data_IF_895907128543
#
_entry.id   IF_895907128543
#
_cell.length_a   1.000
_cell.length_b   1.000
_cell.length_c   1.000
_cell.angle_alpha   90.00
_cell.angle_beta   90.00
_cell.angle_gamma   90.00
#
_symmetry.space_group_name_H-M   'P 1'
#
loop_
_entity.id
_entity.type
_entity.pdbx_description
1 polymer ?
#
# COMPACT_ATOMS: atom_id res chain seq x y z
N UNK A 1 -12.34 14.56 4.03
CA UNK A 1 -13.22 13.36 5.01
C UNK A 1 -11.93 12.61 4.88
N UNK A 2 -11.81 11.88 5.68
CA UNK A 2 -10.84 10.78 6.37
C UNK A 2 -11.40 9.32 5.93
N UNK A 3 -10.66 8.56 5.54
CA UNK A 3 -11.67 7.38 4.99
C UNK A 3 -10.93 6.38 5.08
N UNK A 4 -9.66 6.21 6.09
CA UNK A 4 -8.64 4.97 6.76
C UNK A 4 -7.96 5.58 8.04
N UNK A 5 -7.83 4.96 8.87
CA UNK A 5 -7.55 4.95 9.79
C UNK A 5 -5.95 5.44 9.96
N UNK A 6 -5.01 4.35 8.96
CA UNK A 6 -3.61 4.51 8.96
C UNK A 6 -3.48 4.16 7.28
N UNK A 7 -1.86 4.83 6.64
CA UNK A 7 -1.71 4.78 5.42
C UNK A 7 -0.36 4.10 5.75
N UNK A 8 0.18 3.02 4.87
CA UNK A 8 1.06 2.55 5.20
C UNK A 8 1.86 2.36 3.75
N UNK A 9 3.18 3.51 4.12
CA UNK A 9 4.00 3.21 2.92
C UNK A 9 5.09 2.50 3.08
N UNK A 10 4.99 1.31 1.98
CA UNK A 10 5.80 0.14 2.00
C UNK A 10 6.78 0.23 0.72
N UNK A 11 7.92 0.67 0.82
CA UNK A 11 8.81 0.67 0.20
C UNK A 11 10.51 1.10 0.28
N UNK A 12 11.17 0.08 0.08
CA UNK A 12 12.79 0.36 -0.05
C UNK A 12 13.64 2.02 -0.49
N UNK A 13 12.75 2.49 -0.30
CA UNK A 13 13.42 4.58 -1.00
C UNK A 13 12.67 5.01 0.37
N UNK A 14 13.45 5.29 1.14
CA UNK A 14 12.90 6.34 2.31
C UNK A 14 12.85 8.00 1.02
N UNK A 15 13.52 8.32 0.21
CA UNK A 15 13.12 9.55 -0.21
C UNK A 15 11.78 9.45 -0.91
N UNK A 16 11.11 8.19 -1.70
CA UNK A 16 9.66 7.87 -2.04
C UNK A 16 8.68 7.92 -1.13
N UNK A 17 9.11 7.18 0.34
CA UNK A 17 8.14 7.35 1.38
C UNK A 17 8.19 8.68 1.74
N UNK A 18 8.63 9.68 2.06
CA UNK A 18 8.43 10.82 2.34
C UNK A 18 8.27 12.02 1.09
N UNK A 19 8.60 11.74 0.25
CA UNK A 19 7.63 12.60 -0.91
C UNK A 19 5.92 11.94 -0.98
N UNK A 20 6.27 10.63 -1.13
CA UNK A 20 4.71 10.45 -1.04
C UNK A 20 4.03 10.55 0.68
N UNK A 21 4.34 10.59 1.84
CA UNK A 21 3.89 10.91 2.93
C UNK A 21 3.59 12.94 2.80
N UNK A 22 4.34 13.29 2.46
CA UNK A 22 4.45 14.96 2.16
C UNK A 22 2.78 14.95 1.34
N UNK A 23 2.72 14.00 0.32
CA UNK A 23 1.70 14.49 -0.90
C UNK A 23 0.41 13.84 -0.24
N UNK A 24 0.36 12.90 0.72
CA UNK A 24 -0.83 12.40 1.39
C UNK A 24 -1.24 12.98 2.50
N UNK A 25 -0.46 13.79 3.38
CA UNK A 25 -1.04 14.63 4.28
C UNK A 25 -1.56 15.91 3.85
N UNK A 26 -1.43 16.35 2.38
CA UNK A 26 -1.93 17.30 1.97
C UNK A 26 -3.49 17.57 1.54
N UNK A 27 -3.87 15.89 1.24
CA UNK A 27 -5.31 15.95 1.08
C UNK A 27 -5.88 14.74 2.04
N UNK A 28 -5.13 14.77 3.11
CA UNK A 28 -5.67 14.01 4.30
C UNK A 28 -6.95 13.14 4.52
N UNK A 29 -6.19 11.59 3.54
CA UNK A 29 -7.07 10.63 3.41
C UNK A 29 -7.56 9.47 4.75
N UNK A 30 -6.09 10.33 5.72
CA UNK A 30 -5.89 8.98 6.97
C UNK A 30 -5.74 10.11 7.83
N UNK A 31 -5.75 9.39 9.34
CA UNK A 31 -5.13 10.06 10.45
C UNK A 31 -4.13 10.12 10.50
N UNK A 32 -2.97 8.73 10.08
CA UNK A 32 -1.78 8.59 10.46
C UNK A 32 -1.22 7.82 9.06
N UNK A 33 0.07 8.17 9.06
CA UNK A 33 1.18 7.74 7.71
C UNK A 33 2.02 6.96 8.68
N UNK A 34 1.98 5.49 8.28
CA UNK A 34 3.82 5.32 8.73
C UNK A 34 4.28 4.53 7.57
N UNK A 35 5.79 5.32 7.55
CA UNK A 35 6.29 4.23 6.54
C UNK A 35 7.36 3.00 7.07
N UNK A 36 7.59 2.26 5.91
CA UNK A 36 8.30 1.37 6.23
C UNK A 36 9.47 0.74 4.67
N UNK A 37 10.22 0.33 5.27
CA UNK A 37 11.47 0.88 3.75
C UNK A 37 11.64 -1.38 3.74
N UNK A 38 11.02 -1.84 4.49
CA UNK A 38 11.00 -3.56 4.48
C UNK A 38 9.39 -4.08 4.75
N UNK A 39 9.30 -4.60 3.93
CA UNK A 39 7.62 -5.51 4.01
C UNK A 39 7.36 -6.30 5.64
N UNK A 40 8.49 -6.74 6.11
CA UNK A 40 8.69 -7.10 7.24
C UNK A 40 7.88 -6.52 8.92
N UNK A 41 8.61 -5.40 8.50
CA UNK A 41 8.30 -4.32 9.17
C UNK A 41 6.52 -4.18 9.06
N UNK A 42 6.09 -4.32 7.96
CA UNK A 42 5.18 -3.58 7.46
C UNK A 42 3.72 -4.70 8.41
N UNK A 43 4.50 -5.97 7.86
CA UNK A 43 3.60 -7.00 8.34
C UNK A 43 3.67 -7.49 10.07
N UNK A 44 4.43 -7.22 10.16
CA UNK A 44 4.52 -6.88 12.26
C UNK A 44 3.91 -6.13 12.78
N UNK A 45 3.54 -4.87 12.13
CA UNK A 45 2.66 -3.72 12.55
C UNK A 45 1.52 -4.17 12.07
N UNK A 46 0.96 -4.49 11.01
CA UNK A 46 -0.51 -4.82 10.91
C UNK A 46 -0.51 -6.38 12.07
N UNK A 47 -0.19 -7.30 12.16
CA UNK A 47 -0.31 -7.98 13.64
C UNK A 47 -0.36 -7.37 14.97
N UNK A 48 -0.09 -5.75 14.80
CA UNK A 48 -0.31 -5.34 16.19
C UNK A 48 -1.79 -4.32 16.12
N UNK A 49 -2.47 -4.10 14.76
CA UNK A 49 -3.52 -3.28 14.88
C UNK A 49 -4.68 -4.63 14.87
N UNK A 50 -5.80 -3.37 15.62
CA UNK A 50 -6.96 -4.13 16.26
C UNK A 50 -7.57 -4.01 13.99
N UNK A 51 -8.80 -5.36 14.47
CA UNK A 51 -9.03 -5.77 13.07
C UNK A 51 -10.23 -4.47 12.46
N UNK A 52 -10.63 -4.17 13.39
CA UNK A 52 -11.15 -2.67 12.96
C UNK A 52 -10.60 -1.61 12.46
N UNK A 53 -9.76 -1.14 12.33
CA UNK A 53 -8.50 0.10 11.67
C UNK A 53 -8.64 -0.41 10.56
N UNK A 54 -8.97 0.32 9.43
CA UNK A 54 -8.50 0.51 7.94
C UNK A 54 -7.23 0.67 7.58
N UNK A 55 -6.58 0.21 7.04
CA UNK A 55 -5.28 0.48 6.90
C UNK A 55 -5.39 0.64 4.80
N UNK A 56 -4.91 1.66 4.48
CA UNK A 56 -4.53 1.55 2.98
C UNK A 56 -3.18 1.56 2.73
N UNK A 57 -2.77 0.68 2.11
CA UNK A 57 -1.19 -0.03 2.04
C UNK A 57 -1.04 0.61 0.56
N UNK A 58 0.03 1.18 0.37
CA UNK A 58 0.82 1.44 -1.31
C UNK A 58 1.69 0.91 -0.86
N UNK A 59 1.88 -0.14 -1.74
CA UNK A 59 3.04 -1.63 -1.71
C UNK A 59 3.96 -1.59 -3.05
N UNK A 60 5.83 -1.13 -2.80
CA UNK A 60 6.30 -1.68 -3.63
C UNK A 60 6.38 -2.88 -4.08
N UNK A 61 6.80 -3.26 -5.34
CA UNK A 61 6.94 -4.92 -5.45
C UNK A 61 8.37 -5.35 -5.71
N UNK A 62 9.29 -3.72 -5.83
CA UNK A 62 10.57 -4.54 -5.99
C UNK A 62 11.47 -4.32 -4.78
N UNK A 63 11.47 -4.66 -4.01
CA UNK A 63 12.35 -4.45 -2.47
C UNK A 63 13.26 -5.93 -2.53
N UNK A 64 14.25 -5.34 -1.63
CA UNK A 64 14.83 -6.42 -1.55
C UNK A 64 14.50 -7.65 0.14
N UNK A 65 15.21 -8.21 0.55
CA UNK A 65 14.75 -9.43 1.23
C UNK A 65 13.11 -9.96 1.04
N UNK A 66 12.05 -9.29 1.15
CA UNK A 66 10.76 -9.49 0.90
C UNK A 66 10.58 -8.45 -0.44
N UNK A 67 9.99 -9.41 -1.52
CA UNK A 67 9.47 -8.23 -2.10
C UNK A 67 7.98 -8.40 -2.29
N UNK A 68 6.98 -7.20 -3.13
CA UNK A 68 5.70 -7.06 -2.76
C UNK A 68 5.18 -8.17 -3.30
N UNK A 69 5.36 -9.50 -4.15
CA UNK A 69 4.48 -10.99 -4.38
C UNK A 69 4.59 -11.37 -3.15
N UNK A 70 5.51 -11.66 -2.25
CA UNK A 70 6.00 -12.54 -1.09
C UNK A 70 5.04 -11.45 0.07
N UNK A 71 5.02 -10.52 0.03
CA UNK A 71 4.09 -9.65 0.92
C UNK A 71 2.58 -9.99 0.81
N UNK A 72 1.97 -9.74 -0.50
CA UNK A 72 0.60 -9.61 -0.69
C UNK A 72 0.63 -11.43 -0.49
N UNK A 73 0.92 -12.73 -0.41
CA UNK A 73 1.12 -13.92 -0.31
C UNK A 73 0.71 -14.20 1.10
N UNK A 74 1.82 -13.35 2.24
CA UNK A 74 1.51 -13.71 3.67
C UNK A 74 0.42 -12.83 4.04
N UNK A 75 -0.21 -11.30 3.14
CA UNK A 75 -1.25 -11.11 3.85
C UNK A 75 -2.12 -11.36 3.66
N UNK A 76 -2.23 -12.41 2.41
CA UNK A 76 -3.49 -13.31 2.27
C UNK A 76 -3.74 -14.28 3.26
N UNK A 77 -2.79 -15.15 3.76
CA UNK A 77 -2.60 -15.98 4.24
C UNK A 77 -2.86 -15.80 5.83
N UNK A 78 -2.69 -14.33 6.66
CA UNK A 78 -2.22 -14.04 7.70
C UNK A 78 -3.59 -13.36 8.43
N UNK A 79 -3.97 -12.62 7.27
CA UNK A 79 -4.59 -11.14 7.25
C UNK A 79 -6.21 -11.03 6.43
N UNK A 80 -6.29 -12.52 6.16
CA UNK A 80 -7.36 -12.20 5.09
C UNK A 80 -8.94 -12.04 5.42
N UNK A 81 -9.10 -11.84 6.82
CA UNK A 81 -10.09 -11.54 7.30
C UNK A 81 -10.58 -9.79 7.64
N UNK A 82 -9.40 -9.02 7.30
CA UNK A 82 -9.14 -8.15 7.90
C UNK A 82 -9.56 -7.01 6.36
N UNK A 83 -10.26 -5.74 6.51
CA UNK A 83 -10.95 -5.40 5.48
C UNK A 83 -10.37 -4.15 4.89
N UNK A 84 -8.62 -4.33 4.76
CA UNK A 84 -8.09 -3.38 4.01
C UNK A 84 -7.60 -3.14 2.46
N UNK A 85 -7.24 -1.94 2.10
CA UNK A 85 -7.38 -1.86 1.03
C UNK A 85 -5.69 -1.57 0.54
N UNK A 86 -5.50 -2.33 -0.67
CA UNK A 86 -3.77 -2.40 -1.29
C UNK A 86 -3.65 -2.71 -2.51
N UNK A 87 -3.07 -1.04 -2.68
CA UNK A 87 -2.83 -0.72 -3.89
C UNK A 87 -1.33 -0.85 -4.00
N UNK A 88 -0.66 -1.52 -5.16
CA UNK A 88 0.28 -1.61 -5.69
C UNK A 88 1.06 -0.15 -6.53
N UNK A 89 2.55 0.06 -6.20
CA UNK A 89 2.44 1.77 -6.63
C UNK A 89 4.49 1.18 -7.22
N UNK A 90 4.18 1.32 -8.22
CA UNK A 90 5.97 0.44 -9.02
C UNK A 90 6.09 1.53 -10.25
N UNK A 91 7.53 1.12 -10.08
CA UNK A 91 8.05 1.83 -11.34
C UNK A 91 7.94 0.97 -12.40
N UNK A 92 7.74 -0.26 -12.54
CA UNK A 92 7.60 -0.87 -13.73
C UNK A 92 6.26 -1.92 -13.71
N UNK A 93 5.60 -1.02 -14.69
CA UNK A 93 4.18 -1.88 -14.76
C UNK A 93 4.54 -2.41 -16.34
N UNK A 94 4.30 -3.80 -16.36
CA UNK A 94 4.25 -4.49 -17.50
C UNK A 94 3.47 -5.20 -17.57
N UNK A 95 2.83 -6.00 -18.33
CA UNK A 95 1.61 -6.77 -18.64
C UNK A 95 1.86 -7.78 -17.66
N UNK A 96 3.24 -8.44 -17.49
CA UNK A 96 2.82 -9.87 -16.71
C UNK A 96 2.45 -9.60 -14.99
N UNK A 97 3.19 -8.12 -14.55
CA UNK A 97 2.74 -8.00 -13.54
C UNK A 97 1.46 -7.58 -12.78
N UNK A 98 0.75 -6.58 -14.20
CA UNK A 98 -0.68 -6.72 -14.40
C UNK A 98 -1.25 -7.95 -13.92
N UNK A 99 -0.87 -8.82 -14.68
CA UNK A 99 -1.26 -9.93 -14.77
C UNK A 99 -1.27 -11.02 -13.19
N UNK A 100 0.02 -10.70 -12.65
CA UNK A 100 0.30 -11.34 -11.37
C UNK A 100 -0.67 -10.76 -10.28
N UNK A 101 -0.77 -9.41 -9.98
CA UNK A 101 -1.33 -8.74 -9.02
C UNK A 101 -2.97 -9.41 -9.34
N UNK A 102 -3.66 -9.84 -10.49
CA UNK A 102 -5.05 -10.27 -10.67
C UNK A 102 -5.48 -11.47 -9.68
N UNK A 103 -4.13 -12.51 -9.10
CA UNK A 103 -3.89 -13.48 -8.69
C UNK A 103 -4.22 -13.05 -7.13
N UNK A 104 -4.50 -11.77 -7.21
CA UNK A 104 -4.58 -11.73 -5.67
C UNK A 104 -5.51 -10.89 -5.20
N UNK A 105 -6.66 -11.21 -5.12
CA UNK A 105 -7.70 -10.61 -4.48
C UNK A 105 -7.66 -9.68 -3.55
N UNK A 106 -6.99 -9.37 -2.97
CA UNK A 106 -6.84 -8.32 -1.96
C UNK A 106 -6.26 -7.08 -2.42
N UNK A 107 -5.60 -6.87 -3.56
CA UNK A 107 -4.94 -5.71 -4.20
C UNK A 107 -6.18 -5.20 -4.86
N UNK A 108 -6.17 -4.05 -4.35
CA UNK A 108 -7.45 -3.54 -4.98
C UNK A 108 -7.09 -2.27 -6.68
N UNK A 109 -5.96 -1.94 -6.98
CA UNK A 109 -5.83 -1.60 -7.69
C UNK A 109 -3.63 -1.61 -8.57
N UNK A 110 -3.25 -1.33 -9.29
CA UNK A 110 -1.87 -1.18 -9.36
C UNK A 110 -1.87 -0.02 -10.09
N UNK A 111 -0.91 0.87 -9.88
CA UNK A 111 -0.41 2.55 -10.08
C UNK A 111 1.37 2.60 -10.58
N UNK A 112 1.34 3.05 -11.46
CA UNK A 112 2.45 3.93 -11.98
C UNK A 112 3.06 4.78 -10.76
N UNK A 113 4.31 4.75 -10.73
CA UNK A 113 5.14 6.34 -9.75
C UNK A 113 5.19 6.98 -11.03
N UNK A 114 5.23 8.36 -10.74
CA UNK A 114 4.96 8.42 -9.20
C UNK A 114 3.80 8.65 -8.94
N UNK A 115 3.53 8.76 -7.45
CA UNK A 115 2.11 9.12 -7.06
C UNK A 115 1.93 10.36 -7.19
N UNK A 116 0.48 10.72 -7.65
CA UNK A 116 0.31 12.21 -8.09
C UNK A 116 -1.02 12.61 -7.42
N UNK A 117 -1.34 14.01 -7.13
CA UNK A 117 -2.25 14.38 -6.16
C UNK A 117 -3.72 13.67 -7.33
N UNK A 118 -3.64 13.99 -8.48
CA UNK A 118 -5.23 13.10 -9.64
C UNK A 118 -4.92 11.93 -9.17
N UNK A 119 -3.65 10.76 -8.80
CA UNK A 119 -3.98 9.38 -8.92
C UNK A 119 -4.67 9.17 -7.10
N UNK A 120 -4.38 9.92 -6.20
CA UNK A 120 -4.83 9.76 -4.84
C UNK A 120 -6.23 10.24 -5.05
N UNK A 121 -6.49 11.55 -5.65
CA UNK A 121 -7.98 11.85 -5.87
C UNK A 121 -8.59 10.76 -6.76
N UNK A 122 -8.48 10.12 -8.17
CA UNK A 122 -9.09 8.74 -7.95
C UNK A 122 -9.40 7.83 -7.49
N UNK A 123 -7.90 7.65 -6.45
CA UNK A 123 -8.34 6.38 -5.76
C UNK A 123 -9.68 6.79 -4.76
N UNK A 124 -9.46 8.03 -4.30
CA UNK A 124 -10.66 8.38 -3.07
C UNK A 124 -11.84 8.60 -3.81
N UNK A 125 -11.84 8.24 -4.33
CA UNK A 125 -13.61 8.44 -5.10
C UNK A 125 -13.85 7.55 -5.44
N UNK A 126 -13.22 6.41 -5.62
CA UNK A 126 -13.66 4.82 -5.12
C UNK A 126 -13.88 4.40 -3.69
N UNK A 127 -13.84 4.71 -2.92
CA UNK A 127 -14.28 4.43 -1.61
C UNK A 127 -15.13 5.41 -0.65
#
# INVERSE_FOLDING_TARGET
MIHFDTIFLVDDDPINNLINNRLLNKVKVAEKIEEFLEGQYAIDRISELPIEQKILIFLDINMPVMNGWEFLRIYQERFIKRNDTIIILSSSIDFQDRQKAKEFSVVSDFLEKPLTLDKIQYQIEKY
#
